data_IF_930049053505
#
_entry.id   IF_930049053505
#
_cell.length_a   1.000
_cell.length_b   1.000
_cell.length_c   1.000
_cell.angle_alpha   90.00
_cell.angle_beta   90.00
_cell.angle_gamma   90.00
#
_symmetry.space_group_name_H-M   'P 1'
#
loop_
_entity.id
_entity.type
_entity.pdbx_description
1 polymer ?
#
# COMPACT_ATOMS: atom_id res chain seq x y z
N UNK A 1 70.21 36.63 18.94
CA UNK A 1 69.38 36.14 19.58
C UNK A 1 67.77 36.47 19.55
N UNK A 2 67.22 36.35 18.14
CA UNK A 2 66.28 36.60 17.96
C UNK A 2 64.96 35.88 18.77
N UNK A 3 64.41 36.38 19.54
CA UNK A 3 63.06 36.28 20.46
C UNK A 3 61.70 35.77 19.39
N UNK A 4 61.08 34.02 19.79
CA UNK A 4 60.18 33.83 18.87
C UNK A 4 59.35 34.01 19.66
N UNK A 5 58.34 35.36 18.97
CA UNK A 5 57.21 35.07 19.45
C UNK A 5 55.78 34.16 19.63
N UNK A 6 55.38 33.77 20.57
CA UNK A 6 54.68 32.93 20.97
C UNK A 6 53.21 33.05 20.24
N UNK A 7 53.20 32.27 19.00
CA UNK A 7 51.70 32.28 18.38
C UNK A 7 50.38 31.78 19.33
N UNK A 8 49.87 32.74 19.80
CA UNK A 8 48.36 32.59 20.77
C UNK A 8 47.50 31.42 19.65
N UNK A 9 46.94 30.60 20.44
CA UNK A 9 46.45 29.31 19.86
C UNK A 9 45.30 29.98 19.49
N UNK A 10 44.43 29.77 18.29
CA UNK A 10 42.90 30.25 17.93
C UNK A 10 41.97 29.82 19.19
N UNK A 11 41.38 30.50 19.43
CA UNK A 11 39.87 30.24 20.02
C UNK A 11 39.40 29.24 20.07
N UNK A 12 38.69 27.86 21.30
CA UNK A 12 38.17 27.20 20.87
C UNK A 12 36.39 27.46 19.93
N UNK A 13 36.27 26.91 18.27
CA UNK A 13 35.29 26.64 17.71
C UNK A 13 33.93 26.55 18.77
N UNK A 14 33.18 27.66 19.29
CA UNK A 14 32.18 27.69 20.00
C UNK A 14 31.03 26.47 19.09
N UNK A 15 30.46 25.72 19.93
CA UNK A 15 29.58 25.21 19.05
C UNK A 15 28.33 25.79 18.76
N UNK A 16 27.47 25.65 17.80
CA UNK A 16 26.85 26.35 17.68
C UNK A 16 25.53 25.93 18.33
N UNK A 17 24.78 26.85 19.26
CA UNK A 17 23.83 26.12 20.28
C UNK A 17 22.53 26.61 19.12
N UNK A 18 22.09 25.09 19.15
CA UNK A 18 20.62 24.90 18.30
C UNK A 18 19.70 25.81 19.59
N UNK A 19 19.22 26.98 18.79
CA UNK A 19 18.07 27.37 19.31
C UNK A 19 17.16 26.41 19.89
N UNK A 20 16.63 26.57 21.70
CA UNK A 20 15.44 25.77 22.21
C UNK A 20 14.19 26.10 21.12
N UNK A 21 14.00 26.95 20.61
CA UNK A 21 13.10 27.90 20.13
C UNK A 21 12.53 26.84 18.79
N UNK A 22 13.80 26.96 17.83
CA UNK A 22 13.75 25.71 16.81
C UNK A 22 13.88 24.37 17.38
N UNK A 23 14.21 23.60 18.31
CA UNK A 23 13.67 22.37 18.65
C UNK A 23 12.29 22.39 18.83
N UNK A 24 11.52 23.40 19.79
CA UNK A 24 10.15 23.32 20.05
C UNK A 24 9.04 23.15 18.77
N UNK A 25 9.89 24.17 17.71
CA UNK A 25 8.91 24.44 16.65
C UNK A 25 8.94 22.79 15.70
N UNK A 26 9.93 22.11 15.75
CA UNK A 26 10.37 21.28 14.93
C UNK A 26 9.14 20.28 15.51
N UNK A 27 9.96 20.21 17.00
CA UNK A 27 8.60 18.76 17.50
C UNK A 27 7.01 18.90 17.16
N UNK A 28 6.54 20.56 17.35
CA UNK A 28 5.52 20.28 17.25
C UNK A 28 4.62 20.19 15.65
N UNK A 29 5.73 20.22 14.79
CA UNK A 29 5.57 20.49 13.40
C UNK A 29 5.44 18.53 13.59
N UNK A 30 6.07 17.78 13.64
CA UNK A 30 6.38 16.58 14.43
C UNK A 30 5.37 15.67 14.80
N UNK A 31 4.77 16.15 15.67
CA UNK A 31 3.79 15.66 16.11
C UNK A 31 2.37 15.57 15.09
N UNK A 32 2.07 16.98 14.84
CA UNK A 32 1.15 17.20 13.89
C UNK A 32 1.30 16.17 12.59
N UNK A 33 2.70 16.08 12.00
CA UNK A 33 2.54 15.13 10.90
C UNK A 33 2.68 13.69 11.17
N UNK A 34 2.82 13.47 12.45
CA UNK A 34 2.22 12.37 12.85
C UNK A 34 0.81 11.65 13.02
N UNK A 35 0.58 12.74 13.97
CA UNK A 35 -1.34 12.43 14.29
C UNK A 35 -2.03 12.63 13.10
N UNK A 36 -1.24 13.69 11.56
CA UNK A 36 -2.01 13.53 9.90
C UNK A 36 -1.78 12.33 9.61
N UNK A 37 -0.75 11.69 10.03
CA UNK A 37 -0.37 10.34 9.02
C UNK A 37 -0.94 8.78 9.57
N UNK A 38 -1.47 9.04 11.29
CA UNK A 38 -2.34 7.87 12.19
C UNK A 38 -3.40 7.69 11.48
N UNK A 39 -4.39 9.32 11.18
CA UNK A 39 -5.27 9.24 10.72
C UNK A 39 -5.71 9.04 9.00
N UNK A 40 -4.47 8.57 8.58
CA UNK A 40 -4.94 8.19 7.02
C UNK A 40 -4.36 7.04 6.97
N UNK A 41 -3.53 6.15 7.72
CA UNK A 41 -3.32 5.24 7.58
C UNK A 41 -4.65 4.21 8.41
N UNK A 42 -5.29 5.09 9.11
CA UNK A 42 -6.45 4.44 10.08
C UNK A 42 -7.47 4.15 8.98
N UNK A 43 -7.84 5.75 8.07
CA UNK A 43 -8.92 5.61 7.08
C UNK A 43 -8.71 4.71 6.31
N UNK A 44 -7.35 4.13 5.45
CA UNK A 44 -6.87 3.27 4.66
C UNK A 44 -7.32 1.71 4.63
N UNK A 45 -7.20 1.52 6.42
CA UNK A 45 -7.45 0.11 7.10
C UNK A 45 -8.70 -0.06 6.94
N UNK A 46 -9.73 0.73 7.64
CA UNK A 46 -11.15 0.99 7.40
C UNK A 46 -11.54 0.54 6.09
N UNK A 47 -11.29 0.70 4.75
CA UNK A 47 -11.42 0.50 4.21
C UNK A 47 -11.20 -0.59 3.19
N UNK A 48 -9.72 -0.80 3.62
CA UNK A 48 -9.48 -2.25 3.38
C UNK A 48 -10.13 -3.00 4.22
N UNK A 49 -10.81 -3.47 4.87
CA UNK A 49 -10.99 -4.19 5.52
C UNK A 49 -12.28 -4.02 5.18
N UNK A 50 -13.76 -2.91 4.44
CA UNK A 50 -14.49 -3.27 3.79
C UNK A 50 -14.46 -3.66 2.54
N UNK A 51 -13.21 -3.52 2.10
CA UNK A 51 -12.94 -3.64 0.97
C UNK A 51 -13.17 -5.83 1.13
N UNK A 52 -12.52 -5.94 2.09
CA UNK A 52 -12.51 -7.64 2.12
C UNK A 52 -13.27 -8.24 2.71
N UNK A 53 -13.91 -7.31 3.26
CA UNK A 53 -15.40 -8.68 3.75
C UNK A 53 -16.64 -7.96 2.62
N UNK A 54 -16.73 -7.44 1.89
CA UNK A 54 -17.45 -7.39 0.32
C UNK A 54 -16.75 -7.98 -0.05
N UNK A 55 -15.46 -8.41 -0.32
CA UNK A 55 -15.12 -9.64 -1.47
C UNK A 55 -15.13 -10.80 -0.56
N UNK A 56 -14.71 -11.06 0.38
CA UNK A 56 -15.17 -12.57 1.32
C UNK A 56 -16.89 -12.64 0.88
N UNK A 57 -18.06 -11.73 1.21
CA UNK A 57 -19.07 -12.10 0.84
C UNK A 57 -19.45 -13.21 -0.50
N UNK A 58 -18.87 -12.33 -1.18
CA UNK A 58 -18.74 -12.34 -2.89
C UNK A 58 -18.36 -13.63 -3.35
N UNK A 59 -17.17 -14.06 -2.67
CA UNK A 59 -16.68 -15.30 -2.61
C UNK A 59 -17.30 -16.35 -2.02
N UNK A 60 -18.01 -16.07 -0.70
CA UNK A 60 -19.48 -17.19 -0.41
C UNK A 60 -20.53 -17.26 -1.05
N UNK A 61 -21.37 -16.52 -1.44
CA UNK A 61 -21.98 -16.12 -2.67
C UNK A 61 -21.91 -17.08 -3.74
N UNK A 62 -20.87 -17.20 -4.42
CA UNK A 62 -20.31 -17.71 -5.58
C UNK A 62 -19.96 -18.73 -5.37
N UNK A 63 -19.15 -19.50 -4.75
CA UNK A 63 -18.41 -20.15 -4.16
C UNK A 63 -18.73 -20.99 -2.86
N UNK A 64 -19.74 -20.53 -2.14
CA UNK A 64 -20.10 -20.94 -0.74
C UNK A 64 -19.01 -21.82 -0.39
N UNK A 65 -17.63 -20.72 -0.52
CA UNK A 65 -16.33 -21.40 0.43
C UNK A 65 -16.15 -20.43 1.53
N UNK A 66 -15.78 -20.96 2.74
CA UNK A 66 -15.59 -19.75 3.70
C UNK A 66 -14.99 -18.44 3.45
N UNK A 67 -15.07 -17.73 3.82
CA UNK A 67 -15.13 -16.39 3.77
C UNK A 67 -13.11 -16.23 3.89
N UNK A 68 -12.66 -14.99 3.06
CA UNK A 68 -11.81 -14.94 3.09
C UNK A 68 -11.22 -14.74 4.56
N UNK A 69 -9.75 -14.62 5.26
CA UNK A 69 -9.50 -14.28 6.39
C UNK A 69 -9.35 -12.80 6.68
N UNK A 70 -9.85 -12.37 7.51
CA UNK A 70 -9.87 -11.02 7.70
C UNK A 70 -8.74 -10.58 7.78
N UNK A 71 -8.97 -8.49 7.39
CA UNK A 71 -8.06 -7.83 6.94
C UNK A 71 -7.34 -8.39 8.23
N UNK A 72 -5.79 -8.11 8.40
CA UNK A 72 -4.85 -7.71 9.54
C UNK A 72 -4.85 -6.55 9.85
N UNK A 73 -5.22 -5.91 10.65
CA UNK A 73 -5.06 -5.21 11.45
C UNK A 73 -3.02 -4.34 11.21
N UNK A 74 -2.92 -3.23 10.86
CA UNK A 74 -1.77 -3.02 10.88
C UNK A 74 -1.52 -2.66 12.78
N UNK A 75 -0.04 -2.93 12.96
CA UNK A 75 0.03 -2.72 14.74
C UNK A 75 0.83 -1.44 14.83
N UNK A 76 1.02 -1.06 15.87
CA UNK A 76 1.63 0.18 16.26
C UNK A 76 2.06 0.65 15.45
N UNK A 77 2.22 1.87 14.97
CA UNK A 77 3.40 2.47 13.90
C UNK A 77 4.91 2.34 15.29
N UNK A 78 5.68 2.18 15.10
CA UNK A 78 7.15 1.72 15.69
C UNK A 78 7.83 3.67 16.02
N UNK A 79 6.93 5.05 15.74
CA UNK A 79 8.04 6.01 16.21
C UNK A 79 8.72 5.80 17.02
N UNK A 80 10.14 6.48 16.54
CA UNK A 80 11.34 7.27 17.44
C UNK A 80 10.69 7.80 18.62
N UNK A 81 11.14 7.15 19.84
CA UNK A 81 10.68 7.64 20.93
C UNK A 81 11.96 7.78 22.02
N UNK A 82 11.94 8.58 23.03
CA UNK A 82 11.88 9.88 23.05
C UNK A 82 12.13 10.41 21.89
N UNK A 83 11.31 11.70 21.07
CA UNK A 83 11.68 12.65 20.63
C UNK A 83 12.53 13.89 21.55
N UNK A 84 13.83 14.29 21.54
CA UNK A 84 14.93 14.67 21.33
C UNK A 84 15.64 15.56 20.63
N UNK A 85 16.20 16.63 21.69
CA UNK A 85 17.07 17.54 20.20
C UNK A 85 18.12 16.57 19.73
N UNK A 86 18.71 15.42 19.86
CA UNK A 86 19.32 14.44 19.30
C UNK A 86 18.92 14.06 17.89
N UNK A 87 17.42 13.39 18.73
CA UNK A 87 16.98 12.48 17.95
C UNK A 87 15.67 12.91 17.14
N UNK A 88 15.12 14.30 16.76
CA UNK A 88 14.55 14.59 15.89
C UNK A 88 14.49 14.92 15.01
N UNK A 89 16.31 14.91 13.98
CA UNK A 89 16.70 15.01 12.69
C UNK A 89 16.03 13.15 12.45
N UNK A 90 16.31 12.31 13.00
CA UNK A 90 16.14 10.86 12.49
C UNK A 90 14.87 10.38 12.64
N UNK A 91 14.43 11.02 13.55
CA UNK A 91 12.69 11.30 14.09
C UNK A 91 11.45 11.72 12.24
N UNK A 92 12.26 13.02 11.98
CA UNK A 92 12.16 13.43 11.11
C UNK A 92 12.07 12.62 9.83
N UNK A 93 13.34 11.96 9.24
CA UNK A 93 13.42 11.29 8.31
C UNK A 93 12.65 10.05 8.05
N UNK A 94 12.35 9.10 9.72
CA UNK A 94 11.28 7.95 9.84
C UNK A 94 10.01 8.61 9.14
N UNK A 95 9.32 9.74 9.16
CA UNK A 95 8.10 10.23 8.79
C UNK A 95 8.61 10.34 7.24
N UNK A 96 9.79 10.74 6.67
CA UNK A 96 9.34 10.53 5.27
C UNK A 96 9.39 9.76 4.68
N UNK A 97 10.28 8.29 5.38
CA UNK A 97 10.14 7.11 5.09
C UNK A 97 8.82 6.59 5.36
N UNK A 98 7.92 6.50 6.17
CA UNK A 98 6.62 5.76 6.57
C UNK A 98 5.63 6.67 5.64
N UNK A 99 6.05 7.65 4.92
CA UNK A 99 5.08 8.19 3.87
C UNK A 99 5.35 7.53 2.53
N UNK A 100 6.69 7.61 1.63
CA UNK A 100 7.31 6.79 0.93
C UNK A 100 5.95 5.19 1.20
N UNK A 101 6.21 4.51 2.19
CA UNK A 101 6.03 3.47 2.24
C UNK A 101 4.28 3.06 2.39
N UNK A 102 3.36 4.30 3.16
CA UNK A 102 2.14 4.62 2.57
C UNK A 102 1.67 5.04 1.29
N UNK A 103 2.27 5.34 0.83
CA UNK A 103 1.66 6.21 -1.02
C UNK A 103 1.26 4.64 -1.60
N UNK A 104 2.57 3.71 -1.62
CA UNK A 104 2.99 2.44 -1.88
C UNK A 104 1.90 1.68 -1.61
N UNK A 105 1.50 1.11 -0.71
CA UNK A 105 0.56 0.77 0.20
C UNK A 105 -1.05 1.10 -0.20
N UNK A 106 -1.06 2.40 -0.59
CA UNK A 106 -2.17 3.21 -0.90
C UNK A 106 -2.66 3.06 -2.25
N UNK A 107 -1.55 2.71 -2.73
CA UNK A 107 -2.00 2.05 -4.37
C UNK A 107 -2.35 0.96 -4.24
N UNK A 108 -1.94 0.06 -3.79
CA UNK A 108 -2.38 -1.06 -3.67
C UNK A 108 -3.82 -1.14 -3.00
N UNK A 109 -4.23 -0.83 -1.79
CA UNK A 109 -5.59 -0.67 -1.32
C UNK A 109 -6.64 -0.20 -2.04
N UNK A 110 -6.34 0.64 -3.07
CA UNK A 110 -7.17 1.71 -3.93
C UNK A 110 -7.38 0.57 -4.96
N UNK A 111 -6.56 -0.03 -5.21
CA UNK A 111 -6.32 -1.23 -6.81
C UNK A 111 -7.59 -1.96 -6.05
N UNK A 112 -7.45 -2.51 -4.72
CA UNK A 112 -7.68 -3.53 -4.19
C UNK A 112 -9.67 -3.14 -4.39
N UNK A 113 -9.78 -1.85 -4.01
CA UNK A 113 -11.24 -1.81 -4.10
C UNK A 113 -11.92 -1.52 -5.14
N UNK A 114 -10.93 -0.54 -6.60
CA UNK A 114 -11.48 -1.45 -7.77
C UNK A 114 -11.64 -2.16 -8.42
N UNK A 115 -10.87 -3.21 -8.12
CA UNK A 115 -11.02 -5.01 -8.62
C UNK A 115 -11.97 -5.49 -7.79
N UNK A 116 -12.56 -5.18 -6.24
CA UNK A 116 -13.90 -5.35 -5.40
C UNK A 116 -15.04 -5.37 -6.48
N UNK A 117 -14.90 -3.90 -7.27
CA UNK A 117 -16.22 -3.27 -7.71
C UNK A 117 -16.39 -3.93 -9.12
N UNK A 118 -15.21 -4.09 -9.57
CA UNK A 118 -15.32 -5.00 -11.06
C UNK A 118 -15.76 -6.46 -10.81
N UNK A 119 -15.39 -7.23 -9.35
CA UNK A 119 -15.68 -8.67 -9.00
C UNK A 119 -17.27 -8.32 -8.88
N UNK A 120 -17.69 -7.35 -7.86
CA UNK A 120 -19.09 -7.30 -7.94
C UNK A 120 -19.62 -6.77 -9.01
N UNK A 121 -19.70 -6.00 -10.08
CA UNK A 121 -19.87 -5.76 -11.06
C UNK A 121 -20.54 -7.01 -12.07
N UNK A 122 -19.64 -8.10 -12.40
CA UNK A 122 -19.11 -8.91 -12.92
C UNK A 122 -20.18 -10.06 -12.19
N UNK A 123 -20.22 -10.13 -10.71
CA UNK A 123 -21.10 -11.01 -10.47
C UNK A 123 -22.90 -10.51 -11.00
N UNK A 124 -23.04 -9.54 -10.52
CA UNK A 124 -24.21 -9.02 -10.39
C UNK A 124 -24.99 -8.95 -11.66
N UNK A 125 -24.29 -8.52 -13.00
CA UNK A 125 -24.67 -7.62 -14.33
C UNK A 125 -24.00 -8.43 -15.37
N UNK A 126 -22.76 -9.06 -15.40
CA UNK A 126 -22.17 -10.39 -15.88
C UNK A 126 -21.46 -8.78 -16.66
N UNK A 127 -20.92 -7.55 -16.02
CA UNK A 127 -20.52 -6.55 -16.91
C UNK A 127 -18.91 -6.37 -16.24
N UNK A 128 -17.97 -7.02 -17.71
CA UNK A 128 -16.42 -6.80 -17.37
C UNK A 128 -15.75 -5.76 -17.49
N UNK A 129 -16.84 -4.32 -17.64
CA UNK A 129 -15.88 -3.30 -18.24
C UNK A 129 -15.59 -2.67 -16.82
N UNK A 130 -15.70 -2.84 -15.98
CA UNK A 130 -15.33 -2.28 -14.59
C UNK A 130 -13.76 -3.05 -14.08
N UNK A 131 -13.81 -4.38 -14.74
CA UNK A 131 -12.10 -4.96 -14.58
C UNK A 131 -11.67 -4.42 -14.95
N UNK A 132 -11.35 -3.64 -16.72
CA UNK A 132 -10.77 -2.78 -17.01
C UNK A 132 -10.37 -1.51 -16.83
N UNK A 133 -11.48 -1.01 -15.70
CA UNK A 133 -11.32 0.33 -14.87
C UNK A 133 -9.59 -0.08 -13.69
N UNK A 134 -10.04 -1.66 -13.25
CA UNK A 134 -9.35 -1.90 -12.13
C UNK A 134 -7.65 -2.28 -12.68
N UNK A 135 -7.56 -2.84 -14.43
CA UNK A 135 -6.36 -2.43 -14.80
C UNK A 135 -5.66 -1.57 -15.50
N UNK A 136 -6.59 -0.11 -15.80
CA UNK A 136 -5.92 0.50 -16.43
C UNK A 136 -5.55 1.42 -15.08
N UNK A 137 -5.99 1.46 -13.84
CA UNK A 137 -5.59 2.01 -12.35
C UNK A 137 -4.57 0.79 -12.26
N UNK A 138 -4.10 -0.37 -12.14
CA UNK A 138 -2.86 -1.19 -11.91
C UNK A 138 -1.71 -0.67 -13.19
N UNK A 139 -2.22 -0.52 -14.41
CA UNK A 139 -1.29 -0.22 -15.34
C UNK A 139 -0.72 1.73 -14.68
N UNK A 140 -1.36 2.42 -14.45
CA UNK A 140 -1.04 4.13 -14.15
C UNK A 140 -0.07 4.14 -13.10
N UNK A 141 -0.83 3.20 -11.84
CA UNK A 141 -0.15 3.15 -10.51
C UNK A 141 0.70 2.19 -10.24
N UNK A 142 1.68 2.09 -11.45
CA UNK A 142 2.96 1.09 -11.63
C UNK A 142 2.91 -0.55 -11.01
N UNK A 143 1.56 -0.49 -10.27
CA UNK A 143 1.18 -1.91 -9.68
C UNK A 143 1.54 -3.45 -11.13
N UNK A 144 1.62 -2.98 -12.31
CA UNK A 144 1.21 -3.71 -12.98
C UNK A 144 2.31 -3.42 -14.56
N UNK A 145 3.23 -3.85 -14.75
CA UNK A 145 3.96 -3.05 -16.28
C UNK A 145 4.08 -4.40 -17.06
N UNK A 146 3.49 -5.44 -17.22
CA UNK A 146 3.28 -6.50 -18.63
C UNK A 146 2.17 -6.24 -19.43
N UNK A 147 1.94 -6.78 -20.62
CA UNK A 147 1.43 -6.78 -21.53
C UNK A 147 -0.16 -6.60 -21.34
N UNK A 148 -0.83 -5.45 -22.24
CA UNK A 148 -2.17 -5.64 -22.52
C UNK A 148 -2.92 -6.73 -22.62
N UNK A 149 -4.10 -7.35 -22.13
CA UNK A 149 -4.79 -8.21 -22.04
C UNK A 149 -5.71 -8.88 -23.39
N UNK A 150 -5.21 -9.34 -23.99
CA UNK A 150 -6.17 -9.32 -25.40
C UNK A 150 -7.52 -10.03 -25.58
N UNK A 151 -8.15 -10.32 -24.28
CA UNK A 151 -9.10 -11.14 -23.87
C UNK A 151 -9.44 -10.35 -22.22
N UNK A 152 -11.05 -10.64 -22.31
CA UNK A 152 -11.52 -10.09 -20.94
C UNK A 152 -11.15 -11.18 -19.89
N UNK A 153 -11.43 -12.64 -19.99
CA UNK A 153 -10.34 -14.23 -19.61
C UNK A 153 -8.49 -13.65 -19.34
N UNK A 154 -8.17 -13.42 -20.04
CA UNK A 154 -6.80 -12.72 -19.54
C UNK A 154 -6.79 -11.68 -18.84
N UNK A 155 -7.92 -10.61 -19.20
CA UNK A 155 -7.63 -9.19 -18.36
C UNK A 155 -8.18 -10.06 -16.36
N UNK A 156 -9.35 -10.55 -16.64
CA UNK A 156 -9.26 -11.38 -15.15
C UNK A 156 -8.22 -11.93 -14.51
N UNK A 157 -7.56 -13.47 -15.08
CA UNK A 157 -7.01 -13.56 -14.67
C UNK A 157 -5.37 -13.04 -14.29
N UNK A 158 -4.91 -12.22 -14.57
CA UNK A 158 -3.99 -10.74 -14.68
C UNK A 158 -4.46 -10.67 -13.36
N UNK A 159 -5.70 -10.04 -13.09
CA UNK A 159 -5.78 -9.08 -12.01
C UNK A 159 -6.12 -10.05 -10.92
N UNK A 160 -6.34 -11.21 -10.76
CA UNK A 160 -6.24 -12.21 -9.81
C UNK A 160 -4.99 -12.31 -9.44
N UNK A 161 -4.03 -12.73 -10.31
CA UNK A 161 -2.57 -12.72 -10.15
C UNK A 161 -2.07 -11.61 -9.29
N UNK A 162 -2.45 -10.68 -9.66
CA UNK A 162 -1.87 -9.17 -8.82
C UNK A 162 -2.21 -9.57 -7.81
N UNK A 163 -3.81 -9.71 -7.32
CA UNK A 163 -4.21 -10.15 -6.09
C UNK A 163 -3.92 -11.08 -5.16
N UNK A 164 -2.90 -12.42 -5.89
CA UNK A 164 -2.67 -13.63 -5.22
C UNK A 164 -0.80 -12.97 -4.96
N UNK A 165 -0.47 -11.83 -5.43
CA UNK A 165 0.48 -11.66 -5.55
C UNK A 165 1.84 -12.23 -6.48
N UNK A 166 1.45 -13.62 -7.40
CA UNK A 166 1.92 -14.25 -8.21
C UNK A 166 2.23 -13.47 -9.45
N UNK A 167 3.62 -13.94 -9.69
CA UNK A 167 4.64 -13.33 -10.69
C UNK A 167 3.65 -13.51 -12.15
N UNK A 168 3.38 -13.12 -13.03
CA UNK A 168 2.46 -13.00 -14.29
C UNK A 168 2.81 -13.69 -15.24
N UNK A 169 2.49 -14.84 -15.59
CA UNK A 169 3.10 -15.31 -17.00
C UNK A 169 3.77 -17.20 -16.63
N UNK A 170 3.81 -17.74 -15.13
CA UNK A 170 3.98 -19.09 -14.73
C UNK A 170 2.50 -19.56 -14.73
N UNK A 171 1.80 -19.86 -15.33
CA UNK A 171 0.99 -21.08 -15.24
C UNK A 171 0.86 -22.61 -15.17
N UNK A 172 1.95 -22.81 -15.38
CA UNK A 172 2.36 -24.37 -15.31
C UNK A 172 2.85 -24.55 -13.70
N UNK A 173 2.71 -23.91 -13.06
CA UNK A 173 3.41 -24.33 -11.59
C UNK A 173 1.97 -24.04 -10.46
N UNK A 174 0.56 -23.82 -11.38
CA UNK A 174 -0.43 -23.49 -10.53
C UNK A 174 -1.13 -24.75 -9.46
N UNK A 175 -1.17 -24.58 -8.22
CA UNK A 175 -2.11 -24.53 -7.13
C UNK A 175 -3.56 -24.47 -7.41
N UNK A 176 -3.86 -25.17 -6.26
CA UNK A 176 -5.43 -25.95 -6.84
C UNK A 176 -6.41 -24.47 -7.26
N UNK A 177 -6.04 -23.82 -6.28
CA UNK A 177 -6.87 -22.16 -5.99
C UNK A 177 -6.97 -21.29 -7.34
N UNK A 178 -5.94 -21.61 -8.29
CA UNK A 178 -6.08 -20.58 -9.56
C UNK A 178 -7.45 -21.37 -10.46
N UNK A 179 -6.79 -22.92 -10.48
CA UNK A 179 -7.77 -23.99 -11.56
C UNK A 179 -9.44 -23.50 -10.76
N UNK A 180 -9.62 -23.46 -9.50
CA UNK A 180 -10.82 -23.50 -8.74
C UNK A 180 -11.74 -21.59 -9.03
N UNK A 181 -10.75 -20.83 -9.50
CA UNK A 181 -11.30 -19.44 -9.87
C UNK A 181 -11.73 -19.27 -11.22
N UNK A 182 -10.56 -19.64 -12.27
CA UNK A 182 -10.98 -20.28 -14.21
C UNK A 182 -12.08 -21.00 -13.96
N UNK A 183 -11.91 -22.12 -13.77
CA UNK A 183 -13.51 -22.61 -13.57
C UNK A 183 -14.81 -21.94 -13.51
N UNK A 184 -14.53 -21.21 -12.39
CA UNK A 184 -15.38 -20.08 -11.52
C UNK A 184 -15.88 -19.45 -12.96
N UNK A 185 -14.73 -18.54 -13.49
CA UNK A 185 -15.03 -17.82 -14.43
C UNK A 185 -15.31 -18.68 -16.17
N UNK A 186 -15.13 -19.82 -16.21
CA UNK A 186 -16.11 -20.69 -17.11
C UNK A 186 -17.53 -20.93 -16.66
N UNK A 187 -17.41 -20.78 -15.26
CA UNK A 187 -19.15 -21.49 -14.58
C UNK A 187 -20.00 -20.38 -14.67
N UNK A 188 -19.67 -19.69 -14.36
CA UNK A 188 -20.33 -18.02 -14.45
C UNK A 188 -20.83 -17.44 -15.68
N UNK A 189 -19.13 -17.52 -16.81
CA UNK A 189 -19.47 -17.31 -18.31
C UNK A 189 -20.75 -18.08 -18.74
N UNK A 190 -20.64 -19.35 -18.45
CA UNK A 190 -21.40 -20.35 -19.05
C UNK A 190 -23.47 -19.91 -18.89
N UNK A 191 -23.30 -19.43 -17.57
CA UNK A 191 -25.17 -19.64 -17.39
C UNK A 191 -25.56 -18.64 -17.30
N UNK A 192 -25.04 -17.75 -18.35
CA UNK A 192 -25.95 -16.38 -18.90
C UNK A 192 -25.58 -16.17 -20.63
N UNK A 193 -25.34 -17.57 -21.31
CA UNK A 193 -25.47 -17.83 -22.38
C UNK A 193 -26.70 -18.21 -22.50
N UNK A 194 -27.68 -18.88 -21.56
CA UNK A 194 -28.73 -19.33 -21.81
C UNK A 194 -30.07 -18.40 -21.86
#
# INVERSE_FOLDING_TARGET
>A
MPSKAKRAAPPPASTPKTSTKSYQSRLERLERKRLVFRSRVATLQERGAAANDAFSRLIMATMGKPAVAPAVPYGPIPFIEPVTPRTIPAAEEQMDVLEVCYQENRARFLWFETFVDGFQAWHDMRNPTKFWESYRFAKVQGLYSGKEPGSETEMVNLLLELKCGLPPGDMASRDERLVEFTTLYKAVAFVGKQ
#
